data_IF_421423596326
#
_entry.id   IF_421423596326
#
_cell.length_a   1.000
_cell.length_b   1.000
_cell.length_c   1.000
_cell.angle_alpha   90.00
_cell.angle_beta   90.00
_cell.angle_gamma   90.00
#
_symmetry.space_group_name_H-M   'P 1'
#
loop_
_entity.id
_entity.type
_entity.pdbx_description
1 polymer ?
#
# COMPACT_ATOMS: atom_id res chain seq x y z
N UNK A 1 9.76 -8.60 21.32
CA UNK A 1 10.75 -7.98 20.45
C UNK A 1 9.83 -6.08 21.40
N UNK A 2 10.69 -5.36 21.28
CA UNK A 2 10.17 -3.94 20.68
C UNK A 2 11.00 -3.33 19.86
N UNK A 3 10.46 -2.88 19.19
CA UNK A 3 10.76 -1.91 17.76
C UNK A 3 10.04 -0.48 17.97
N UNK A 4 10.94 0.40 17.54
CA UNK A 4 10.51 1.87 17.39
C UNK A 4 10.90 2.16 16.14
N UNK A 5 10.07 2.63 15.13
CA UNK A 5 10.13 2.61 13.94
C UNK A 5 9.96 4.54 13.44
N UNK A 6 10.59 5.31 12.83
CA UNK A 6 10.28 6.56 12.03
C UNK A 6 10.76 6.56 10.70
N UNK A 7 9.45 6.59 9.83
CA UNK A 7 9.50 7.01 8.52
C UNK A 7 9.20 8.14 7.91
N UNK A 8 10.21 8.53 7.01
CA UNK A 8 9.85 9.84 6.50
C UNK A 8 9.99 9.62 5.28
N UNK A 9 8.96 10.58 4.27
CA UNK A 9 8.80 10.65 3.26
C UNK A 9 8.33 12.08 2.76
N UNK A 10 8.83 12.79 1.47
CA UNK A 10 8.10 13.66 1.01
C UNK A 10 6.78 14.02 1.27
N UNK A 11 5.45 13.07 1.51
CA UNK A 11 4.19 13.01 1.87
C UNK A 11 3.66 12.82 2.92
N UNK A 12 4.82 12.10 4.05
CA UNK A 12 4.36 11.39 5.04
C UNK A 12 5.76 11.44 6.27
N UNK A 13 5.08 11.71 7.30
CA UNK A 13 5.77 11.11 8.71
C UNK A 13 4.91 10.24 9.34
N UNK A 14 6.12 9.07 9.61
CA UNK A 14 5.13 8.47 10.81
C UNK A 14 6.06 7.76 12.00
N UNK A 15 5.55 7.88 13.18
CA UNK A 15 5.82 6.89 14.02
C UNK A 15 5.01 5.86 14.43
N UNK A 16 5.83 5.01 14.60
CA UNK A 16 5.56 3.77 15.08
C UNK A 16 6.72 2.80 16.29
N UNK A 17 5.46 2.65 17.61
CA UNK A 17 6.23 1.82 18.82
C UNK A 17 5.24 0.74 18.32
N UNK A 18 6.50 -0.77 17.92
CA UNK A 18 5.77 -1.78 18.44
C UNK A 18 6.00 -2.79 19.29
N UNK A 19 5.24 -3.22 20.20
CA UNK A 19 5.46 -4.42 21.02
C UNK A 19 5.26 -6.10 19.98
N UNK A 20 6.29 -6.74 20.13
CA UNK A 20 6.15 -8.15 19.51
C UNK A 20 5.99 -9.26 20.73
N UNK A 21 5.48 -10.43 20.98
CA UNK A 21 5.39 -11.71 21.15
C UNK A 21 5.00 -12.84 20.34
N UNK A 22 6.72 -13.37 19.67
CA UNK A 22 6.41 -14.09 18.42
C UNK A 22 5.68 -15.54 18.86
N UNK A 23 6.24 -15.87 20.23
CA UNK A 23 5.68 -17.58 20.87
C UNK A 23 4.88 -16.98 22.10
N UNK A 24 3.71 -16.36 21.96
CA UNK A 24 2.87 -16.26 23.29
C UNK A 24 2.48 -17.75 23.73
N UNK A 25 2.37 -17.20 25.62
CA UNK A 25 2.58 -18.63 26.10
C UNK A 25 3.23 -19.68 25.35
N UNK A 26 4.05 -19.97 24.67
CA UNK A 26 4.74 -20.88 24.27
C UNK A 26 3.93 -21.35 22.92
N UNK A 27 3.13 -20.90 22.62
CA UNK A 27 2.71 -21.36 21.25
C UNK A 27 3.03 -20.54 20.01
N UNK A 28 2.63 -21.35 18.68
CA UNK A 28 3.13 -20.37 17.44
C UNK A 28 2.19 -18.97 16.77
N UNK A 29 1.60 -19.15 17.94
CA UNK A 29 0.98 -17.63 17.64
C UNK A 29 1.72 -16.02 18.31
N UNK A 30 1.54 -15.42 17.80
CA UNK A 30 2.53 -13.88 17.66
C UNK A 30 0.81 -13.20 18.47
N UNK A 31 1.51 -12.30 19.51
CA UNK A 31 1.07 -11.35 19.64
C UNK A 31 1.22 -10.03 19.50
N UNK A 32 0.47 -8.58 18.84
CA UNK A 32 1.29 -7.52 18.83
C UNK A 32 0.54 -6.58 19.31
N UNK A 33 1.00 -5.32 20.08
CA UNK A 33 0.29 -4.22 20.14
C UNK A 33 1.35 -3.12 19.62
N UNK A 34 0.56 -1.90 18.60
CA UNK A 34 1.43 -1.02 18.46
C UNK A 34 0.26 0.40 18.55
N UNK A 35 1.20 0.98 18.85
CA UNK A 35 0.75 2.82 18.74
C UNK A 35 1.75 3.45 17.85
N UNK A 36 0.78 3.82 17.04
CA UNK A 36 1.35 4.98 15.91
C UNK A 36 1.00 6.50 15.50
N UNK A 37 1.50 7.40 15.43
CA UNK A 37 1.51 8.31 15.00
C UNK A 37 1.48 8.91 13.68
N UNK A 38 0.57 8.77 12.44
CA UNK A 38 0.74 9.01 10.90
C UNK A 38 0.24 10.77 10.48
N UNK A 39 1.40 11.85 10.03
CA UNK A 39 0.92 12.05 9.10
C UNK A 39 1.32 12.23 7.64
N UNK A 40 0.17 12.74 6.89
CA UNK A 40 -0.12 12.33 5.29
C UNK A 40 -0.16 14.03 5.13
N UNK A 41 0.67 14.59 4.12
CA UNK A 41 0.55 15.73 3.63
C UNK A 41 -0.09 15.75 2.07
N UNK A 42 -0.67 16.30 1.57
CA UNK A 42 -0.71 16.23 0.29
C UNK A 42 -1.99 17.56 0.44
N UNK A 43 -1.96 18.01 0.86
CA UNK A 43 -2.16 19.91 0.26
C UNK A 43 -1.90 20.21 -1.31
N UNK A 44 -0.43 19.96 -1.22
CA UNK A 44 0.21 20.19 -3.04
C UNK A 44 -1.01 19.80 -4.02
N UNK A 45 -0.61 18.52 -3.67
CA UNK A 45 -1.39 17.34 -5.13
C UNK A 45 -3.19 17.34 -4.94
N UNK A 46 -3.70 16.91 -3.85
CA UNK A 46 -4.72 16.75 -3.23
C UNK A 46 -5.64 17.49 -2.26
N UNK A 47 -5.16 18.64 -2.17
CA UNK A 47 -5.87 19.34 -1.44
C UNK A 47 -5.99 19.56 0.13
N UNK A 48 -5.36 18.24 0.16
CA UNK A 48 -5.81 17.76 2.23
C UNK A 48 -4.53 17.32 2.74
N UNK A 49 -4.79 17.83 4.15
CA UNK A 49 -3.71 16.84 5.08
C UNK A 49 -4.33 16.30 6.12
N UNK A 50 -4.04 15.06 6.61
CA UNK A 50 -4.50 14.32 7.46
C UNK A 50 -3.71 14.02 8.95
N UNK A 51 -3.68 13.67 9.88
CA UNK A 51 -3.15 13.27 11.03
C UNK A 51 -3.80 12.37 11.36
N UNK A 52 -3.21 11.13 12.05
CA UNK A 52 -4.03 9.56 12.49
C UNK A 52 -2.63 9.54 13.42
N UNK A 53 -3.23 9.41 15.03
CA UNK A 53 -2.99 8.75 15.99
C UNK A 53 -3.80 7.74 16.52
N UNK A 54 -3.07 6.69 17.01
CA UNK A 54 -4.23 5.33 17.47
C UNK A 54 -2.72 4.69 17.90
N UNK A 55 -3.93 3.53 18.19
CA UNK A 55 -3.20 1.86 18.98
C UNK A 55 -4.12 0.91 18.39
N UNK A 56 -3.34 -0.43 18.08
CA UNK A 56 -3.99 -1.59 18.01
C UNK A 56 -3.20 -2.99 18.52
N UNK A 57 -4.44 -3.77 18.35
CA UNK A 57 -3.33 -5.23 18.37
C UNK A 57 -3.64 -6.36 17.66
N UNK A 58 -3.14 -7.36 17.67
CA UNK A 58 -3.41 -8.10 16.70
C UNK A 58 -2.51 -9.59 17.16
N UNK A 59 -2.93 -10.72 16.56
CA UNK A 59 -2.53 -11.73 16.62
C UNK A 59 -1.96 -12.76 15.03
N UNK A 60 -1.30 -13.14 14.83
CA UNK A 60 -0.42 -13.93 13.48
C UNK A 60 0.05 -14.56 13.66
N UNK A 61 -1.10 -16.05 12.86
CA UNK A 61 -0.21 -17.71 13.26
C UNK A 61 -0.17 -18.39 11.96
N UNK A 62 0.23 -19.23 11.78
CA UNK A 62 0.49 -20.55 10.76
C UNK A 62 -0.82 -21.30 10.67
N UNK A 63 -1.70 -21.32 9.88
CA UNK A 63 -2.99 -21.79 9.93
C UNK A 63 -2.35 -23.35 9.33
N UNK A 64 -1.77 -23.57 8.21
CA UNK A 64 -1.10 -24.34 7.56
C UNK A 64 -0.08 -24.49 7.04
N UNK A 65 0.76 -25.31 6.38
CA UNK A 65 1.86 -24.87 5.73
C UNK A 65 2.05 -23.84 4.68
N UNK A 66 2.82 -22.55 5.35
CA UNK A 66 3.09 -21.44 4.24
C UNK A 66 1.77 -20.51 4.31
N UNK A 67 0.64 -20.68 4.48
CA UNK A 67 -0.30 -19.84 5.14
C UNK A 67 -0.50 -19.22 6.50
N UNK A 68 -0.48 -17.95 6.47
CA UNK A 68 -0.95 -17.06 7.98
C UNK A 68 -1.98 -16.13 7.29
N UNK A 69 -2.85 -16.41 9.12
CA UNK A 69 -3.83 -15.73 9.28
C UNK A 69 -3.51 -14.57 10.53
N UNK A 70 -3.46 -13.27 9.77
CA UNK A 70 -3.49 -12.55 11.06
C UNK A 70 -5.04 -11.94 11.04
N UNK A 71 -4.90 -11.44 12.63
CA UNK A 71 -6.84 -10.71 12.82
C UNK A 71 -5.71 -9.79 14.00
N UNK A 72 -6.71 -8.70 13.69
CA UNK A 72 -6.35 -7.50 14.39
C UNK A 72 -7.50 -6.28 14.31
N UNK A 73 -7.41 -5.26 15.21
CA UNK A 73 -8.49 -4.36 15.36
C UNK A 73 -7.03 -2.96 15.99
N UNK A 74 -7.99 -2.51 14.94
CA UNK A 74 -6.82 -0.91 15.03
C UNK A 74 -8.13 0.13 15.55
N UNK A 75 -7.75 1.42 16.18
CA UNK A 75 -8.31 2.51 15.99
C UNK A 75 -7.37 3.55 16.28
N UNK A 76 -8.37 5.11 15.77
CA UNK A 76 -7.50 5.92 15.49
C UNK A 76 -8.30 7.17 15.90
N UNK A 77 -7.86 7.96 16.19
CA UNK A 77 -7.98 9.14 16.32
C UNK A 77 -7.33 10.09 14.96
N UNK A 78 -8.19 10.52 13.99
CA UNK A 78 -8.16 11.43 12.90
C UNK A 78 -8.76 12.59 12.31
N UNK A 79 -7.58 13.36 12.07
CA UNK A 79 -7.83 14.93 12.14
C UNK A 79 -7.35 15.02 10.29
N UNK A 80 -8.42 15.54 9.97
CA UNK A 80 -8.84 16.14 8.26
C UNK A 80 -8.52 17.68 8.15
N UNK A 81 -7.75 18.24 7.35
CA UNK A 81 -7.61 19.26 7.08
C UNK A 81 -7.33 19.77 5.60
N UNK A 82 -8.03 20.90 5.19
CA UNK A 82 -7.88 21.32 3.95
C UNK A 82 -7.30 22.82 3.24
N UNK A 83 -7.00 22.77 2.40
CA UNK A 83 -6.54 24.12 2.07
C UNK A 83 -7.60 24.71 1.44
N UNK A 84 -7.27 26.13 1.21
CA UNK A 84 -7.99 27.29 0.81
C UNK A 84 -8.73 27.13 -1.06
N UNK A 85 -7.42 25.97 -1.91
CA UNK A 85 -8.09 25.81 -3.27
C UNK A 85 -8.85 24.63 -2.89
N UNK A 86 -8.74 23.78 -2.26
CA UNK A 86 -9.43 22.58 -2.47
C UNK A 86 -10.94 22.60 -2.47
N UNK A 87 -11.65 22.42 -3.09
CA UNK A 87 -13.26 21.99 -3.56
C UNK A 87 -14.22 21.88 -2.20
N UNK A 88 -15.30 22.43 -2.81
CA UNK A 88 -15.99 22.42 -1.77
C UNK A 88 -16.30 21.12 -0.79
N UNK A 89 -16.54 19.83 -1.61
CA UNK A 89 -16.57 18.59 -1.70
C UNK A 89 -15.61 17.74 -0.06
N UNK A 90 -14.28 18.25 -1.36
CA UNK A 90 -12.95 18.17 -0.02
C UNK A 90 -13.29 18.93 0.99
N UNK A 91 -13.58 20.27 1.34
CA UNK A 91 -13.67 21.14 2.46
C UNK A 91 -15.08 20.26 3.57
N UNK A 92 -15.80 19.64 3.24
CA UNK A 92 -17.13 19.29 3.53
C UNK A 92 -16.95 17.78 4.82
N UNK A 93 -15.56 17.69 4.12
CA UNK A 93 -14.98 16.30 5.11
C UNK A 93 -13.68 16.58 5.74
N UNK A 94 -13.72 18.01 6.14
CA UNK A 94 -12.79 18.90 7.10
C UNK A 94 -13.10 18.17 8.73
N UNK A 95 -12.51 17.29 9.01
CA UNK A 95 -12.57 17.44 10.52
C UNK A 95 -12.24 16.52 11.90
N UNK A 96 -12.74 16.33 12.93
CA UNK A 96 -11.95 15.00 13.62
C UNK A 96 -12.95 13.88 13.25
N UNK A 97 -12.26 12.81 13.48
CA UNK A 97 -12.80 11.25 13.28
C UNK A 97 -12.05 10.06 14.42
N UNK A 98 -13.32 9.36 15.10
CA UNK A 98 -12.91 8.15 15.31
C UNK A 98 -13.40 6.93 14.88
N UNK A 99 -12.22 5.95 14.51
CA UNK A 99 -12.46 5.03 13.88
C UNK A 99 -12.25 4.05 14.53
N UNK A 100 -12.23 2.50 14.58
CA UNK A 100 -12.55 1.66 14.72
C UNK A 100 -12.56 -0.06 14.01
N UNK A 101 -11.21 -0.14 13.01
CA UNK A 101 -11.70 -0.86 12.20
C UNK A 101 -11.01 -2.61 12.76
N UNK A 102 -11.75 -3.87 11.98
CA UNK A 102 -11.20 -4.93 12.27
C UNK A 102 -10.38 -5.40 10.98
N UNK A 103 -9.21 -6.17 11.70
CA UNK A 103 -8.09 -6.44 10.20
C UNK A 103 -8.59 -7.75 10.27
N UNK A 104 -8.74 -8.59 9.08
CA UNK A 104 -7.88 -10.10 8.54
C UNK A 104 -6.73 -9.55 7.72
N UNK A 105 -6.05 -10.59 8.03
CA UNK A 105 -5.06 -10.71 6.81
C UNK A 105 -4.72 -12.12 6.22
N UNK A 106 -4.99 -12.77 5.07
CA UNK A 106 -4.46 -13.88 4.64
C UNK A 106 -3.06 -13.93 4.10
N UNK A 107 -2.27 -14.79 4.01
CA UNK A 107 -0.62 -14.25 3.97
C UNK A 107 -0.41 -15.86 2.97
N UNK A 108 -0.46 -16.56 1.75
CA UNK A 108 0.48 -17.47 1.47
C UNK A 108 1.46 -17.35 0.80
N UNK A 109 2.65 -17.89 1.66
CA UNK A 109 3.94 -17.65 0.93
C UNK A 109 4.70 -18.56 0.08
N UNK A 110 5.11 -18.91 -0.45
CA UNK A 110 5.74 -20.08 -1.32
C UNK A 110 6.67 -19.80 -2.17
N UNK A 111 7.98 -18.37 -1.94
CA UNK A 111 8.53 -18.35 -2.41
C UNK A 111 9.89 -18.99 -1.51
N UNK A 112 10.56 -19.18 -2.44
CA UNK A 112 11.89 -20.27 -2.19
C UNK A 112 12.67 -19.11 -1.11
N UNK A 113 12.90 -18.07 -1.23
CA UNK A 113 13.52 -17.22 -0.33
C UNK A 113 12.70 -16.06 -0.03
N UNK A 114 12.91 -15.48 1.23
CA UNK A 114 12.23 -13.74 1.34
C UNK A 114 12.93 -12.71 0.79
N UNK A 115 14.19 -13.03 0.47
CA UNK A 115 15.28 -12.02 -0.04
C UNK A 115 16.08 -12.59 -1.12
N UNK A 116 16.07 -11.66 -2.22
CA UNK A 116 16.18 -12.09 -3.70
C UNK A 116 15.66 -13.28 -4.14
N UNK A 117 14.55 -13.23 -4.23
CA UNK A 117 13.42 -14.46 -4.26
C UNK A 117 13.64 -14.77 -5.60
N UNK A 118 13.75 -15.60 -6.17
CA UNK A 118 13.85 -16.37 -7.82
C UNK A 118 12.81 -17.28 -7.70
N UNK A 119 12.41 -17.48 -7.41
CA UNK A 119 10.87 -18.71 -7.27
C UNK A 119 10.12 -18.82 -6.40
N UNK A 120 8.82 -18.99 -6.81
CA UNK A 120 7.89 -19.03 -5.99
C UNK A 120 6.56 -17.92 -6.19
N UNK A 121 5.92 -18.16 -5.43
CA UNK A 121 4.75 -17.18 -5.11
C UNK A 121 4.78 -16.25 -3.93
N UNK A 122 3.93 -15.35 -3.64
CA UNK A 122 3.31 -14.77 -2.51
C UNK A 122 2.11 -13.84 -3.04
N UNK A 123 0.94 -14.35 -2.01
CA UNK A 123 -0.81 -14.14 -2.04
C UNK A 123 -1.22 -13.41 -0.75
N UNK A 124 -1.17 -11.92 -0.62
CA UNK A 124 -1.80 -11.28 0.18
C UNK A 124 -3.02 -10.90 -0.05
N UNK A 125 -4.38 -11.54 0.98
CA UNK A 125 -5.40 -10.57 0.66
C UNK A 125 -5.45 -10.16 2.28
N UNK A 126 -5.91 -8.98 2.36
CA UNK A 126 -6.34 -8.19 3.30
C UNK A 126 -7.96 -7.72 3.50
N UNK A 127 -8.22 -7.27 4.53
CA UNK A 127 -9.90 -6.37 4.52
C UNK A 127 -9.58 -5.75 5.95
N UNK A 128 -10.17 -4.55 5.66
CA UNK A 128 -10.37 -3.77 6.86
C UNK A 128 -11.90 -3.41 7.18
N UNK A 129 -12.71 -3.95 7.75
CA UNK A 129 -14.08 -3.89 8.24
C UNK A 129 -14.31 -2.53 9.86
N UNK A 130 -14.70 -1.39 8.97
CA UNK A 130 -15.10 -0.74 10.38
C UNK A 130 -16.64 -0.85 10.84
N UNK A 131 -15.68 -1.75 12.13
CA UNK A 131 -16.80 -1.54 13.23
C UNK A 131 -17.34 -0.40 14.40
N UNK A 132 -16.24 0.71 14.25
CA UNK A 132 -16.81 1.99 14.87
C UNK A 132 -16.38 2.99 13.89
N UNK A 133 -17.16 4.01 13.30
CA UNK A 133 -16.61 4.78 12.31
C UNK A 133 -17.80 5.51 11.83
N UNK A 134 -17.84 6.95 11.42
CA UNK A 134 -18.64 7.64 11.46
C UNK A 134 -19.21 7.31 9.65
N UNK A 135 -17.71 7.57 8.88
CA UNK A 135 -17.57 6.78 7.26
C UNK A 135 -17.52 5.62 7.36
N UNK A 136 -18.67 4.42 7.21
CA UNK A 136 -18.28 3.15 7.07
C UNK A 136 -17.45 2.68 5.94
N UNK A 137 -16.44 2.85 5.71
CA UNK A 137 -16.05 1.94 4.39
C UNK A 137 -15.16 0.75 4.55
N UNK A 138 -15.71 -0.37 4.06
CA UNK A 138 -14.79 -1.39 3.82
C UNK A 138 -13.64 -1.69 2.99
N UNK A 139 -12.52 -1.45 3.38
CA UNK A 139 -11.44 -1.92 2.21
C UNK A 139 -11.03 -3.20 2.47
N UNK A 140 -10.73 -3.63 1.14
CA UNK A 140 -10.15 -4.62 0.66
C UNK A 140 -8.80 -4.33 -0.49
N UNK A 141 -7.61 -5.13 -0.04
CA UNK A 141 -6.33 -5.13 -0.75
C UNK A 141 -5.98 -7.14 -1.32
N UNK A 142 -6.30 -6.87 -2.51
CA UNK A 142 -4.99 -7.89 -2.72
C UNK A 142 -3.52 -8.21 -3.95
N UNK A 143 -2.43 -8.69 -3.24
CA UNK A 143 -1.68 -8.75 -3.81
C UNK A 143 -1.11 -9.70 -3.94
N UNK A 144 -0.45 -9.80 -5.66
CA UNK A 144 -0.26 -11.72 -6.11
C UNK A 144 1.38 -11.27 -6.24
N UNK A 145 2.29 -11.24 -6.51
CA UNK A 145 3.36 -11.80 -6.91
C UNK A 145 4.18 -12.97 -7.41
N UNK A 146 3.97 -13.34 -8.15
CA UNK A 146 5.03 -14.64 -8.88
C UNK A 146 6.60 -14.05 -9.11
N UNK A 147 7.82 -15.09 -9.18
CA UNK A 147 8.55 -15.04 -9.48
C UNK A 147 9.05 -16.31 -10.09
N UNK A 148 9.58 -16.11 -11.44
CA UNK A 148 10.07 -17.05 -11.84
C UNK A 148 11.53 -17.39 -12.45
N UNK A 149 12.18 -18.18 -12.43
CA UNK A 149 13.69 -18.01 -13.51
C UNK A 149 13.37 -18.40 -14.79
N UNK A 150 13.73 -17.51 -15.81
CA UNK A 150 13.38 -18.63 -17.04
C UNK A 150 14.92 -19.08 -17.39
N UNK A 151 15.81 -18.56 -17.45
CA UNK A 151 17.21 -18.88 -17.76
C UNK A 151 17.81 -18.46 -16.80
N UNK A 152 19.17 -19.11 -16.46
CA UNK A 152 20.19 -19.06 -15.72
C UNK A 152 20.34 -17.79 -15.03
N UNK A 153 20.16 -16.95 -13.74
CA UNK A 153 20.10 -15.57 -13.12
C UNK A 153 19.11 -14.95 -13.73
N UNK A 154 18.23 -15.24 -14.51
CA UNK A 154 17.22 -14.13 -15.24
C UNK A 154 15.43 -14.64 -14.19
N UNK A 155 15.69 -13.78 -13.47
CA UNK A 155 14.30 -13.71 -12.78
C UNK A 155 13.67 -13.14 -13.29
N UNK A 156 12.04 -13.62 -13.59
CA UNK A 156 11.26 -12.57 -14.05
C UNK A 156 9.93 -12.47 -12.67
N UNK A 157 9.69 -11.26 -12.24
CA UNK A 157 8.68 -10.90 -11.33
C UNK A 157 7.66 -10.49 -12.21
N UNK A 158 6.38 -11.32 -11.99
CA UNK A 158 4.74 -10.59 -11.83
C UNK A 158 4.20 -10.03 -11.19
N UNK A 159 3.75 -8.89 -10.65
CA UNK A 159 3.13 -8.40 -9.32
C UNK A 159 1.40 -7.61 -10.08
N UNK A 160 0.68 -8.60 -9.44
CA UNK A 160 -0.53 -8.19 -9.52
C UNK A 160 -1.18 -7.19 -8.07
N UNK A 161 -1.80 -6.23 -8.25
CA UNK A 161 -2.32 -5.25 -6.97
C UNK A 161 -4.16 -4.87 -7.73
N UNK A 162 -5.04 -5.29 -6.58
CA UNK A 162 -6.41 -4.25 -6.24
C UNK A 162 -6.08 -4.31 -5.29
N UNK A 163 -7.34 -3.15 -4.82
CA UNK A 163 -7.79 -2.49 -3.63
C UNK A 163 -8.98 -2.00 -4.01
N UNK A 164 -10.32 -1.94 -3.40
CA UNK A 164 -11.13 -1.20 -3.27
C UNK A 164 -11.63 -0.53 -1.83
N UNK A 165 -12.78 0.01 -1.84
CA UNK A 165 -12.67 0.85 -0.71
C UNK A 165 -14.65 1.12 -1.07
N UNK A 166 -15.24 0.10 -0.42
CA UNK A 166 -16.68 0.72 -0.62
C UNK A 166 -17.50 1.04 0.98
N UNK A 167 -18.48 1.54 0.60
CA UNK A 167 -19.14 2.35 1.73
C UNK A 167 -20.01 1.26 1.92
N UNK A 168 -20.15 1.10 3.67
CA UNK A 168 -20.67 0.12 3.81
C UNK A 168 -22.35 0.73 4.11
N UNK A 169 -22.64 2.34 4.36
CA UNK A 169 -23.80 3.10 4.68
C UNK A 169 -24.06 4.31 3.03
N UNK A 170 -24.94 4.62 2.71
CA UNK A 170 -25.22 5.70 1.70
C UNK A 170 -23.83 7.08 1.28
N UNK A 171 -22.97 7.17 2.96
CA UNK A 171 -22.19 7.88 2.62
C UNK A 171 -20.97 7.81 1.70
N UNK A 172 -20.35 9.24 1.57
CA UNK A 172 -19.36 9.12 0.39
C UNK A 172 -18.17 8.96 1.30
N UNK A 173 -16.85 8.29 0.32
CA UNK A 173 -15.54 7.78 0.99
C UNK A 173 -15.27 8.42 1.46
N UNK A 174 -14.30 8.98 2.62
CA UNK A 174 -13.68 9.65 3.32
C UNK A 174 -12.29 10.01 2.51
N UNK A 175 -11.61 11.04 2.48
CA UNK A 175 -11.02 11.47 1.59
C UNK A 175 -9.41 10.60 2.04
N UNK A 176 -9.49 10.43 3.62
CA UNK A 176 -8.15 9.33 3.29
C UNK A 176 -8.02 8.03 3.50
N UNK A 177 -9.36 7.62 2.85
CA UNK A 177 -9.71 6.50 2.74
C UNK A 177 -9.80 5.82 1.33
N UNK A 178 -9.75 7.35 0.57
CA UNK A 178 -9.95 7.20 -1.21
C UNK A 178 -8.18 6.44 -1.62
N UNK A 179 -8.36 5.99 -2.53
CA UNK A 179 -7.26 4.86 -3.06
C UNK A 179 -6.80 5.81 -3.92
N UNK A 180 -5.28 5.59 -3.95
CA UNK A 180 -4.33 6.28 -5.08
C UNK A 180 -3.17 5.15 -5.11
N UNK A 181 -2.28 5.32 -5.99
CA UNK A 181 -1.44 4.21 -6.95
C UNK A 181 -0.21 5.03 -6.11
N UNK A 182 0.42 4.54 -5.46
CA UNK A 182 2.03 4.69 -5.13
C UNK A 182 2.77 4.60 -6.38
N UNK A 183 3.70 5.34 -6.32
CA UNK A 183 4.77 5.21 -7.70
C UNK A 183 5.37 4.19 -7.85
N UNK A 184 5.65 3.66 -6.65
CA UNK A 184 6.29 1.80 -6.88
C UNK A 184 5.03 0.75 -7.64
N UNK A 185 4.21 0.92 -7.61
CA UNK A 185 2.79 0.34 -8.87
C UNK A 185 2.93 0.55 -10.03
N UNK A 186 3.14 2.05 -10.15
CA UNK A 186 3.27 2.70 -11.84
C UNK A 186 4.42 4.03 -11.69
N UNK A 187 5.86 2.87 -12.00
CA UNK A 187 6.85 4.23 -11.97
C UNK A 187 6.76 4.88 -13.47
N UNK A 188 7.62 5.82 -13.20
CA UNK A 188 7.36 6.99 -14.12
C UNK A 188 6.13 8.10 -14.26
N UNK A 189 5.28 7.69 -12.88
CA UNK A 189 4.20 8.49 -12.61
C UNK A 189 4.68 9.42 -11.21
N UNK A 190 4.22 10.58 -11.23
CA UNK A 190 3.92 10.93 -9.58
C UNK A 190 3.23 10.40 -8.60
N UNK A 191 3.28 9.58 -7.69
CA UNK A 191 2.62 9.21 -6.29
C UNK A 191 1.27 9.96 -6.51
N UNK A 192 -0.05 8.84 -6.52
CA UNK A 192 -1.09 9.66 -5.93
C UNK A 192 -1.17 10.21 -7.46
N UNK A 193 -0.67 10.60 -8.79
CA UNK A 193 -0.91 11.83 -9.41
C UNK A 193 -1.97 10.83 -10.74
N UNK A 194 -2.66 9.33 -10.57
CA UNK A 194 -3.24 8.80 -11.78
C UNK A 194 -4.90 8.70 -11.38
N UNK A 195 -5.62 9.19 -12.27
CA UNK A 195 -7.12 8.61 -11.59
C UNK A 195 -7.92 9.91 -11.76
N UNK A 196 -9.03 9.71 -11.04
CA UNK A 196 -10.23 10.98 -11.20
C UNK A 196 -9.56 12.15 -10.32
N UNK A 197 -9.74 13.24 -10.96
CA UNK A 197 -9.64 15.21 -10.71
C UNK A 197 -10.87 15.71 -10.49
N UNK A 198 -11.16 16.47 -9.21
CA UNK A 198 -11.47 17.61 -8.46
C UNK A 198 -10.98 19.07 -9.17
N UNK A 199 -10.86 19.68 -9.94
CA UNK A 199 -10.79 20.47 -10.83
C UNK A 199 -8.84 20.22 -11.21
N UNK A 200 -7.56 20.84 -10.03
CA UNK A 200 -6.30 20.40 -10.08
C UNK A 200 -6.01 19.18 -9.64
N UNK A 201 -6.83 19.27 -8.11
CA UNK A 201 -6.67 18.33 -7.27
C UNK A 201 -7.14 16.39 -7.94
N UNK A 202 -5.76 15.72 -7.62
CA UNK A 202 -5.81 14.09 -7.65
C UNK A 202 -6.68 14.14 -6.50
N UNK A 203 -8.06 13.42 -6.36
CA UNK A 203 -9.10 12.96 -5.63
C UNK A 203 -9.20 11.59 -4.56
N UNK A 204 -8.43 10.49 -5.63
CA UNK A 204 -8.03 9.28 -5.82
C UNK A 204 -9.29 8.68 -6.33
N UNK A 205 -9.13 7.57 -5.93
CA UNK A 205 -11.09 6.58 -6.00
C UNK A 205 -11.26 5.52 -5.27
N UNK A 206 -12.45 4.85 -5.54
CA UNK A 206 -12.73 3.62 -4.87
C UNK A 206 -11.75 2.65 -5.07
N UNK A 207 -11.60 1.98 -6.12
CA UNK A 207 -11.06 1.34 -6.89
C UNK A 207 -9.36 1.72 -7.67
N UNK A 208 -8.70 0.77 -6.84
CA UNK A 208 -6.97 1.04 -7.79
C UNK A 208 -6.53 -0.48 -8.37
N UNK A 209 -6.18 -0.64 -9.67
CA UNK A 209 -5.24 -2.29 -9.87
C UNK A 209 -3.68 -1.70 -10.50
N UNK A 210 -3.01 -2.71 -10.22
CA UNK A 210 -2.04 -2.34 -11.40
C UNK A 210 -1.58 -3.71 -11.93
N UNK A 211 -0.34 -3.95 -12.72
CA UNK A 211 -0.09 -4.98 -13.04
C UNK A 211 1.22 -4.85 -13.30
N UNK A 212 2.82 -5.11 -13.21
CA UNK A 212 3.89 -5.20 -13.02
C UNK A 212 4.75 -6.08 -13.40
N UNK A 213 5.32 -6.16 -14.23
CA UNK A 213 5.80 -6.92 -14.67
C UNK A 213 7.77 -6.61 -15.11
N UNK A 214 8.48 -7.46 -14.59
CA UNK A 214 10.01 -6.99 -14.21
C UNK A 214 10.90 -7.86 -14.19
N UNK A 215 12.06 -8.01 -15.54
CA UNK A 215 12.52 -9.07 -15.65
C UNK A 215 14.32 -8.59 -15.29
N UNK A 216 15.13 -9.58 -14.67
CA UNK A 216 16.30 -9.03 -14.62
C UNK A 216 17.50 -9.39 -15.84
N UNK A 217 18.30 -8.60 -16.09
CA UNK A 217 19.00 -8.54 -16.95
C UNK A 217 20.73 -9.06 -16.16
N UNK A 218 21.05 -10.47 -15.96
CA UNK A 218 21.65 -11.07 -15.83
C UNK A 218 22.84 -10.58 -16.63
N UNK A 219 23.97 -10.74 -15.65
CA UNK A 219 25.16 -10.61 -16.85
C UNK A 219 25.93 -9.04 -16.83
N UNK A 220 24.86 -8.09 -17.21
CA UNK A 220 24.51 -7.16 -17.80
C UNK A 220 26.18 -6.28 -17.66
N UNK A 221 26.47 -6.06 -15.95
CA UNK A 221 27.65 -5.78 -14.87
C UNK A 221 28.05 -6.85 -14.22
N UNK A 222 29.21 -7.83 -14.99
CA UNK A 222 29.60 -8.77 -14.82
C UNK A 222 31.20 -9.04 -13.48
N UNK A 223 31.14 -7.81 -13.45
CA UNK A 223 32.81 -7.05 -12.38
C UNK A 223 31.47 -6.88 -11.34
N UNK A 224 30.28 -6.21 -10.85
CA UNK A 224 29.56 -5.98 -9.90
C UNK A 224 28.54 -6.54 -9.18
N UNK A 225 28.85 -7.30 -8.63
CA UNK A 225 27.80 -8.42 -7.75
C UNK A 225 26.40 -7.64 -6.74
N UNK A 226 27.11 -7.11 -6.40
CA UNK A 226 25.40 -6.16 -5.59
C UNK A 226 24.89 -4.75 -6.22
N UNK A 227 24.80 -4.84 -7.65
CA UNK A 227 23.63 -4.31 -7.96
C UNK A 227 22.86 -5.09 -9.38
N UNK A 228 22.09 -5.41 -9.19
CA UNK A 228 21.26 -5.89 -10.27
C UNK A 228 20.27 -4.90 -11.06
N UNK A 229 20.08 -5.21 -12.83
CA UNK A 229 19.49 -4.37 -13.72
C UNK A 229 18.32 -5.08 -14.30
N UNK A 230 16.95 -4.89 -14.49
CA UNK A 230 16.40 -5.10 -15.00
C UNK A 230 15.13 -3.80 -15.67
N UNK A 231 14.93 -4.53 -16.55
CA UNK A 231 13.30 -4.25 -17.44
C UNK A 231 12.20 -4.15 -16.35
N UNK A 232 11.02 -3.03 -16.85
CA UNK A 232 10.05 -3.54 -16.30
C UNK A 232 8.83 -3.08 -17.07
N UNK A 233 7.63 -3.42 -17.32
CA UNK A 233 6.33 -2.96 -18.05
C UNK A 233 5.39 -3.26 -16.37
N UNK A 234 5.11 -1.88 -16.09
CA UNK A 234 3.89 -1.33 -15.29
C UNK A 234 2.76 -1.10 -16.25
N UNK A 235 1.47 -1.41 -16.04
CA UNK A 235 0.22 -0.66 -16.27
C UNK A 235 -0.65 -0.99 -14.92
N UNK A 236 -1.77 0.61 -14.96
CA UNK A 236 -2.63 0.46 -13.65
C UNK A 236 -3.52 1.82 -13.74
N UNK A 237 -4.48 1.51 -13.30
CA UNK A 237 -5.76 2.75 -12.98
C UNK A 237 -6.32 3.03 -11.77
N UNK A 238 -6.88 4.15 -11.39
CA UNK A 238 -7.34 4.57 -10.22
C UNK A 238 -8.69 5.14 -10.81
N UNK A 239 -9.86 4.39 -10.59
CA UNK A 239 -10.94 5.15 -10.82
C UNK A 239 -12.08 4.45 -9.64
N UNK A 240 -14.11 4.99 -10.09
CA UNK A 240 -14.62 5.40 -9.09
C UNK A 240 -14.75 6.41 -8.30
N UNK A 241 -16.14 7.21 -7.88
CA UNK A 241 -16.07 8.21 -7.48
C UNK A 241 -17.55 8.40 -7.02
N UNK A 242 -17.72 7.97 -5.95
CA UNK A 242 -18.86 8.01 -5.42
C UNK A 242 -20.11 8.94 -5.57
N UNK A 243 -19.81 10.04 -5.20
CA UNK A 243 -20.41 11.39 -5.55
C UNK A 243 -20.53 12.16 -6.67
N UNK A 244 -19.97 11.63 -7.68
CA UNK A 244 -19.88 12.12 -9.08
C UNK A 244 -19.06 11.47 -9.94
N UNK A 245 -19.77 10.80 -10.86
CA UNK A 245 -19.34 10.19 -11.74
C UNK A 245 -18.91 10.54 -12.90
N UNK A 246 -18.89 11.68 -13.18
CA UNK A 246 -18.25 12.82 -14.21
C UNK A 246 -16.97 12.91 -14.01
N UNK A 247 -16.35 12.48 -12.29
CA UNK A 247 -14.86 13.17 -12.36
C UNK A 247 -14.12 11.32 -12.55
N UNK A 248 -15.29 10.52 -12.95
CA UNK A 248 -14.15 9.00 -13.05
C UNK A 248 -13.62 8.93 -14.13
N UNK A 249 -12.31 8.52 -13.81
CA UNK A 249 -11.19 8.14 -14.76
C UNK A 249 -10.95 6.81 -15.46
N UNK A 250 -12.49 5.65 -15.41
CA UNK A 250 -12.19 3.97 -15.73
C UNK A 250 -11.73 3.92 -16.91
N UNK A 251 -11.61 4.71 -17.99
CA UNK A 251 -11.25 3.91 -19.07
C UNK A 251 -9.67 4.75 -19.67
N UNK A 252 -9.02 5.57 -18.72
CA UNK A 252 -7.54 5.71 -18.80
C UNK A 252 -6.66 5.10 -17.91
N UNK A 253 -6.03 3.50 -18.28
CA UNK A 253 -5.19 2.97 -18.48
C UNK A 253 -4.14 3.48 -18.67
N UNK A 254 -3.33 4.14 -17.28
CA UNK A 254 -1.88 4.65 -17.62
C UNK A 254 -0.23 3.07 -17.74
N UNK A 255 0.18 3.14 -18.43
CA UNK A 255 1.45 2.23 -18.50
C UNK A 255 2.75 3.14 -18.63
N UNK A 256 3.80 2.48 -18.53
CA UNK A 256 4.86 3.01 -18.27
C UNK A 256 6.18 1.31 -18.37
N UNK A 257 7.39 2.32 -19.39
CA UNK A 257 8.29 0.57 -19.66
C UNK A 257 9.59 1.65 -18.95
N UNK A 258 10.78 1.01 -18.89
CA UNK A 258 11.63 1.42 -18.40
C UNK A 258 12.32 0.25 -17.61
N UNK A 259 13.91 0.93 -17.21
CA UNK A 259 14.78 0.40 -16.62
C UNK A 259 14.86 0.41 -15.14
N UNK A 260 14.99 -0.52 -14.42
CA UNK A 260 15.76 -0.37 -13.09
C UNK A 260 16.50 -1.04 -12.23
N UNK A 261 17.46 -0.32 -11.64
CA UNK A 261 18.42 -0.20 -11.14
C UNK A 261 18.33 -0.94 -9.28
N UNK A 262 18.69 -2.15 -9.03
CA UNK A 262 18.67 -2.17 -7.17
C UNK A 262 20.12 -2.30 -7.06
N UNK A 263 20.68 -1.94 -6.28
CA UNK A 263 21.99 -1.44 -5.64
C UNK A 263 21.67 -2.34 -4.22
N UNK A 264 22.22 -3.35 -4.12
CA UNK A 264 21.90 -4.32 -2.79
C UNK A 264 23.56 -3.25 -1.48
N UNK A 265 22.82 -2.59 -0.64
CA UNK A 265 24.02 -1.74 -0.05
C UNK A 265 24.13 -2.75 1.77
N UNK A 266 25.21 -2.25 2.47
CA UNK A 266 25.13 -2.84 3.79
C UNK A 266 24.12 -2.13 4.93
N UNK A 267 23.63 -0.85 4.42
CA UNK A 267 22.48 -0.43 5.03
C UNK A 267 20.86 -0.81 4.70
N UNK A 268 20.89 -1.65 3.52
CA UNK A 268 19.64 -1.72 2.71
C UNK A 268 19.75 -1.55 1.13
N UNK A 269 18.86 -2.39 0.54
CA UNK A 269 18.50 -2.03 -0.71
C UNK A 269 18.21 -0.45 -1.24
N UNK A 270 18.74 -0.43 -1.79
CA UNK A 270 18.25 1.48 -3.03
C UNK A 270 17.80 1.27 -4.77
N UNK A 271 16.55 1.87 -5.26
CA UNK A 271 16.22 1.15 -5.89
C UNK A 271 16.13 2.74 -6.71
N UNK A 272 16.49 2.70 -7.91
CA UNK A 272 15.95 3.65 -9.01
C UNK A 272 15.40 2.66 -10.50
N UNK A 273 14.52 4.28 -10.85
CA UNK A 273 14.13 3.66 -12.05
C UNK A 273 13.82 4.59 -13.13
N UNK A 274 14.49 4.16 -14.16
CA UNK A 274 13.98 4.97 -15.65
C UNK A 274 13.31 5.05 -16.75
#
# INVERSE_FOLDING_TARGET
KLVSELTVSEETIKGQFNVNNPNFRNSDKSINLNVQSLETDKLTDSGYKTNKTGFGFGTNFEYQDDVFIGLGQDSYYEKIETNSSASTRQKSQAGNYWDTFLNLNLNYDKRNQKYRTSDGFLSNYSINLPVISENNSLTNTYVYTLYNELYEDNVTKFSFFAKSANSLTNDNIKLSERIYLPGSRLRGFVSGGVGPKDGNDFIGGNYASSINIQTSIPQLLPNIQNIDVSMFLDAGNVWGVDYDSSLDDTNKIRSSIGIGIDWFTLIGPLSASF
#
